data_IF_623032842995
#
_entry.id   IF_623032842995
#
_cell.length_a   1.000
_cell.length_b   1.000
_cell.length_c   1.000
_cell.angle_alpha   90.00
_cell.angle_beta   90.00
_cell.angle_gamma   90.00
#
_symmetry.space_group_name_H-M   'P 1'
#
loop_
_entity.id
_entity.type
_entity.pdbx_description
1 polymer ?
#
# COMPACT_ATOMS: atom_id res chain seq x y z
N UNK A 1 -19.30 36.81 -22.55
CA UNK A 1 -19.73 36.72 -21.28
C UNK A 1 -18.93 35.10 -21.04
N UNK A 2 -17.65 35.06 -20.88
CA UNK A 2 -16.99 33.75 -20.19
C UNK A 2 -17.44 33.42 -19.46
N UNK A 3 -18.28 32.19 -19.60
CA UNK A 3 -18.43 30.93 -18.77
C UNK A 3 -17.09 31.04 -17.05
N UNK A 4 -17.12 31.12 -16.28
CA UNK A 4 -15.93 31.10 -15.32
C UNK A 4 -16.07 29.27 -15.36
N UNK A 5 -14.91 28.65 -15.25
CA UNK A 5 -15.13 27.37 -15.02
C UNK A 5 -14.86 27.45 -13.38
N UNK A 6 -15.83 26.37 -12.78
CA UNK A 6 -15.92 25.96 -11.37
C UNK A 6 -14.28 25.71 -11.43
N UNK A 7 -14.08 26.72 -9.78
CA UNK A 7 -12.62 26.16 -9.63
C UNK A 7 -12.99 24.45 -9.06
N UNK A 8 -12.11 23.23 -9.58
CA UNK A 8 -11.60 22.64 -8.96
C UNK A 8 -11.41 22.31 -7.86
N UNK A 9 -12.25 22.19 -6.56
CA UNK A 9 -12.17 21.34 -5.47
C UNK A 9 -11.25 20.45 -5.85
N UNK A 10 -9.68 20.58 -4.94
CA UNK A 10 -9.01 19.59 -5.20
C UNK A 10 -9.41 18.14 -5.58
N UNK A 11 -8.56 17.70 -6.59
CA UNK A 11 -9.19 16.61 -7.35
C UNK A 11 -9.23 15.43 -6.43
N UNK A 12 -10.30 14.55 -6.23
CA UNK A 12 -10.57 13.59 -5.67
C UNK A 12 -9.34 12.39 -7.00
N UNK A 13 -8.12 12.29 -6.58
CA UNK A 13 -7.24 11.10 -6.97
C UNK A 13 -8.02 9.64 -7.64
N UNK A 14 -7.97 9.37 -8.88
CA UNK A 14 -8.54 8.12 -8.63
C UNK A 14 -7.56 7.14 -9.59
N UNK A 15 -7.99 5.95 -8.99
CA UNK A 15 -6.77 5.17 -9.76
C UNK A 15 -7.50 3.51 -9.47
N UNK A 16 -6.82 2.66 -9.55
CA UNK A 16 -6.62 1.06 -10.03
C UNK A 16 -5.55 0.36 -9.18
N UNK A 17 -6.08 -0.93 -8.94
CA UNK A 17 -5.08 -1.88 -8.56
C UNK A 17 -4.84 -3.09 -9.16
N UNK A 18 -3.43 -2.98 -9.89
CA UNK A 18 -3.28 -4.15 -10.47
C UNK A 18 -2.51 -5.68 -10.06
N UNK A 19 -3.23 -6.75 -10.10
CA UNK A 19 -2.16 -7.89 -9.37
C UNK A 19 -1.01 -7.95 -9.96
N UNK A 20 -1.07 -7.97 -11.62
CA UNK A 20 0.27 -7.70 -12.62
C UNK A 20 0.72 -6.69 -12.77
N UNK A 21 1.53 -6.63 -13.67
CA UNK A 21 2.23 -5.14 -14.50
C UNK A 21 1.40 -4.17 -15.16
N UNK A 22 1.47 -3.30 -14.93
CA UNK A 22 0.56 -2.18 -15.25
C UNK A 22 1.05 -1.91 -16.95
N UNK A 23 2.60 -2.09 -17.15
CA UNK A 23 2.83 -0.70 -17.80
C UNK A 23 2.12 -0.78 -19.78
N UNK A 24 1.84 -2.45 -19.59
CA UNK A 24 1.44 -2.48 -21.32
C UNK A 24 -0.67 -1.88 -21.07
N UNK A 25 -1.11 -1.27 -20.00
CA UNK A 25 -2.15 -0.49 -19.91
C UNK A 25 -2.02 0.77 -19.28
N UNK A 26 -1.00 1.06 -19.38
CA UNK A 26 -0.64 2.45 -18.60
C UNK A 26 -1.22 3.51 -19.40
N UNK A 27 -0.91 3.24 -20.81
CA UNK A 27 -1.20 4.72 -21.51
C UNK A 27 -2.68 4.64 -21.14
N UNK A 28 -3.54 3.66 -21.43
CA UNK A 28 -5.24 3.65 -21.29
C UNK A 28 -5.25 3.79 -20.05
N UNK A 29 -4.96 3.55 -18.90
CA UNK A 29 -5.02 3.92 -17.75
C UNK A 29 -5.39 5.73 -17.68
N UNK A 30 -4.11 6.26 -18.54
CA UNK A 30 -4.04 7.71 -18.12
C UNK A 30 -4.66 8.39 -19.15
N UNK A 31 -5.61 7.82 -20.61
CA UNK A 31 -6.24 8.32 -21.15
C UNK A 31 -7.69 8.00 -20.58
N UNK A 32 -7.95 7.31 -19.56
CA UNK A 32 -9.03 7.43 -18.84
C UNK A 32 -9.56 8.17 -17.91
N UNK A 33 -8.20 8.68 -18.00
CA UNK A 33 -8.21 10.13 -16.39
C UNK A 33 -7.85 9.62 -15.13
N UNK A 34 -7.03 8.24 -15.01
CA UNK A 34 -6.82 7.83 -13.69
C UNK A 34 -5.72 8.73 -13.44
N UNK A 35 -5.36 8.59 -11.63
CA UNK A 35 -4.01 9.51 -11.44
C UNK A 35 -2.88 8.35 -11.02
N UNK A 36 -3.62 7.31 -10.58
CA UNK A 36 -2.38 6.39 -10.10
C UNK A 36 -2.97 5.13 -10.20
N UNK A 37 -1.94 4.22 -10.18
CA UNK A 37 -1.62 2.68 -10.04
C UNK A 37 -1.40 2.13 -8.44
N UNK A 38 -2.14 1.62 -8.13
CA UNK A 38 -1.74 0.32 -7.21
C UNK A 38 -1.21 -1.14 -7.59
N UNK A 39 0.10 -1.16 -7.32
CA UNK A 39 1.28 -2.52 -7.68
C UNK A 39 1.93 -2.73 -6.08
N UNK A 40 2.47 -4.18 -6.54
CA UNK A 40 2.43 -4.75 -5.42
C UNK A 40 4.11 -5.23 -5.05
N UNK A 41 4.53 -4.85 -3.89
CA UNK A 41 5.49 -5.35 -3.15
C UNK A 41 5.03 -6.82 -2.63
N UNK A 42 5.48 -8.23 -2.35
CA UNK A 42 5.66 -9.32 -2.84
C UNK A 42 6.14 -9.80 -1.63
N UNK A 43 5.96 -11.54 -1.00
CA UNK A 43 7.02 -11.79 -0.69
C UNK A 43 7.41 -13.32 -1.58
N UNK A 44 8.63 -13.80 -1.74
CA UNK A 44 9.30 -14.63 -2.30
C UNK A 44 8.38 -16.14 -2.42
N UNK A 45 8.02 -16.49 -3.62
CA UNK A 45 6.91 -17.70 -3.82
C UNK A 45 5.84 -17.05 -4.10
N UNK A 46 5.09 -15.55 -3.71
CA UNK A 46 4.21 -15.28 -4.83
C UNK A 46 3.58 -15.92 -6.19
N UNK A 47 2.42 -15.95 -6.14
CA UNK A 47 1.68 -16.41 -7.98
C UNK A 47 2.34 -15.54 -8.18
N UNK A 48 2.26 -13.88 -8.18
CA UNK A 48 2.04 -12.59 -9.10
C UNK A 48 3.15 -12.02 -8.72
N UNK A 49 3.37 -11.48 -10.12
CA UNK A 49 4.93 -10.42 -9.75
C UNK A 49 4.88 -9.59 -9.57
N UNK A 50 6.01 -9.28 -8.51
CA UNK A 50 6.38 -8.15 -7.45
C UNK A 50 6.55 -6.56 -8.47
N UNK A 51 5.87 -5.21 -8.19
CA UNK A 51 6.25 -4.21 -8.97
C UNK A 51 7.60 -4.15 -9.12
N UNK A 52 8.71 -3.94 -10.80
CA UNK A 52 9.77 -3.83 -11.14
C UNK A 52 9.89 -2.38 -11.18
N UNK A 53 11.53 -2.03 -10.96
CA UNK A 53 11.90 -0.73 -11.45
C UNK A 53 11.48 -0.24 -12.95
N UNK A 54 11.90 -1.05 -13.65
CA UNK A 54 11.02 -0.67 -15.07
C UNK A 54 9.73 -0.49 -15.18
N UNK A 55 8.80 -0.77 -14.43
CA UNK A 55 7.39 -0.64 -14.64
C UNK A 55 7.50 0.43 -13.45
N UNK A 56 7.59 0.72 -12.67
CA UNK A 56 7.68 2.17 -12.09
C UNK A 56 7.96 3.40 -12.19
N UNK A 57 9.29 3.09 -13.32
CA UNK A 57 9.93 4.23 -14.31
C UNK A 57 8.68 4.43 -15.45
N UNK A 58 8.50 3.42 -15.91
CA UNK A 58 7.08 3.66 -17.12
C UNK A 58 5.70 4.11 -16.67
N UNK A 59 5.27 3.41 -15.73
CA UNK A 59 4.03 4.42 -15.53
C UNK A 59 4.61 6.04 -14.61
N UNK A 60 5.88 6.36 -13.56
CA UNK A 60 5.95 7.56 -13.50
C UNK A 60 6.33 8.52 -14.84
N UNK A 61 6.71 7.86 -15.53
CA UNK A 61 7.01 8.85 -17.17
C UNK A 61 5.87 9.15 -17.58
N UNK A 62 4.68 8.72 -17.61
CA UNK A 62 3.32 8.58 -18.27
C UNK A 62 2.60 9.72 -17.06
N UNK A 63 3.52 10.37 -15.86
CA UNK A 63 2.64 11.31 -14.69
C UNK A 63 1.72 10.45 -14.22
N UNK A 64 1.59 9.18 -13.74
CA UNK A 64 1.08 8.02 -13.22
C UNK A 64 1.51 8.43 -11.51
N UNK A 65 1.23 8.18 -10.99
CA UNK A 65 1.30 7.89 -9.47
C UNK A 65 1.47 6.61 -9.26
N UNK A 66 2.76 5.65 -8.49
CA UNK A 66 2.24 4.65 -7.65
C UNK A 66 2.50 4.52 -6.72
N UNK A 67 1.05 3.59 -6.15
CA UNK A 67 0.88 3.29 -5.15
C UNK A 67 1.34 1.78 -4.37
N UNK A 68 2.47 1.91 -3.73
CA UNK A 68 2.89 0.70 -3.12
C UNK A 68 2.08 0.23 -2.23
N UNK A 69 2.31 -1.45 -2.54
CA UNK A 69 1.27 -2.35 -1.28
C UNK A 69 2.07 -3.56 -0.94
N UNK A 70 2.11 -4.11 0.21
CA UNK A 70 3.14 -4.78 0.55
C UNK A 70 1.61 -6.01 1.05
N UNK A 71 1.74 -7.24 0.27
CA UNK A 71 0.29 -8.17 0.63
C UNK A 71 1.33 -9.82 0.47
N UNK A 72 1.01 -10.22 1.45
CA UNK A 72 1.11 -12.11 1.88
C UNK A 72 -0.11 -12.61 2.61
N UNK A 73 -0.19 -13.68 2.58
CA UNK A 73 -1.29 -14.51 3.66
C UNK A 73 -2.16 -13.54 4.02
N UNK A 74 -2.58 -11.97 3.63
CA UNK A 74 -3.22 -11.59 4.48
C UNK A 74 -4.63 -11.50 5.15
N UNK A 75 -5.21 -12.86 4.21
CA UNK A 75 -6.62 -13.07 4.69
C UNK A 75 -6.69 -14.23 6.02
N UNK A 76 -5.84 -14.37 7.02
CA UNK A 76 -5.81 -15.07 8.02
C UNK A 76 -5.37 -14.73 9.42
N UNK A 77 -6.20 -14.32 10.66
CA UNK A 77 -5.54 -13.71 11.79
C UNK A 77 -4.45 -14.37 12.07
N UNK A 78 -3.90 -15.50 11.59
CA UNK A 78 -2.65 -16.25 12.64
C UNK A 78 -1.76 -16.03 11.94
N UNK A 79 -1.94 -15.25 10.31
CA UNK A 79 -0.21 -14.59 9.56
C UNK A 79 0.06 -13.10 10.56
N UNK A 80 -0.76 -12.33 11.17
CA UNK A 80 -0.49 -11.33 11.95
C UNK A 80 0.26 -11.75 12.99
N UNK A 81 1.16 -11.16 12.99
CA UNK A 81 2.21 -10.85 14.44
C UNK A 81 3.18 -9.77 14.70
N UNK A 82 3.93 -9.45 15.55
CA UNK A 82 4.86 -8.57 16.04
C UNK A 82 6.27 -8.94 14.97
N UNK A 83 6.44 -10.34 14.97
CA UNK A 83 7.52 -10.86 14.07
C UNK A 83 7.72 -10.96 12.76
N UNK A 84 6.16 -11.33 12.70
CA UNK A 84 5.99 -11.28 10.71
C UNK A 84 6.16 -9.84 9.93
N UNK A 85 5.67 -8.79 11.19
CA UNK A 85 5.13 -7.61 10.46
C UNK A 85 6.92 -6.99 10.36
N UNK A 86 7.90 -7.47 11.58
CA UNK A 86 9.09 -7.05 11.19
C UNK A 86 9.44 -7.35 10.35
N UNK A 87 9.39 -8.45 9.90
CA UNK A 87 9.69 -9.13 8.47
C UNK A 87 9.66 -9.03 7.22
N UNK A 88 8.64 -8.50 6.98
CA UNK A 88 7.91 -8.03 6.14
C UNK A 88 8.14 -6.63 5.40
N UNK A 89 8.08 -6.15 6.70
CA UNK A 89 8.63 -4.54 6.57
C UNK A 89 9.59 -4.47 6.15
N UNK A 90 11.18 -5.05 6.42
CA UNK A 90 12.25 -5.50 6.08
C UNK A 90 12.75 -5.83 4.55
N UNK A 91 11.75 -6.90 4.44
CA UNK A 91 11.28 -7.18 2.59
C UNK A 91 11.05 -6.03 1.63
N UNK A 92 9.55 -5.27 2.33
CA UNK A 92 8.86 -4.31 1.64
C UNK A 92 9.64 -2.88 1.75
N UNK A 93 10.78 -2.72 2.45
CA UNK A 93 11.58 -2.02 2.27
C UNK A 93 12.94 -2.20 1.32
N UNK A 94 13.61 -3.60 1.51
CA UNK A 94 14.37 -4.11 0.42
C UNK A 94 13.48 -3.70 -1.13
N UNK A 95 12.63 -4.29 -1.27
CA UNK A 95 12.04 -4.17 -2.64
C UNK A 95 11.41 -2.67 -3.32
N UNK A 96 11.25 -1.67 -2.36
CA UNK A 96 10.57 -0.17 -2.28
C UNK A 96 12.45 0.39 -2.45
N UNK A 97 13.23 0.36 -2.41
CA UNK A 97 14.64 0.56 -2.86
C UNK A 97 15.03 0.26 -4.19
N UNK A 98 14.94 -1.45 -4.21
CA UNK A 98 15.16 -1.59 -5.72
C UNK A 98 14.11 -1.20 -6.92
N UNK A 99 13.02 -1.00 -6.75
CA UNK A 99 12.34 -0.17 -7.48
C UNK A 99 12.52 1.14 -7.80
N UNK A 100 13.29 1.59 -6.79
CA UNK A 100 13.99 3.32 -6.78
C UNK A 100 12.54 3.91 -6.12
N UNK A 101 11.85 3.46 -5.46
CA UNK A 101 10.69 4.33 -4.57
C UNK A 101 11.37 5.30 -3.62
N UNK A 102 10.76 6.66 -3.86
CA UNK A 102 11.38 7.85 -3.27
C UNK A 102 10.53 7.46 -1.80
N UNK A 103 12.08 7.89 -0.82
CA UNK A 103 12.23 8.43 0.62
C UNK A 103 10.61 8.99 0.78
N UNK A 104 10.23 9.02 2.47
CA UNK A 104 9.04 9.89 2.65
C UNK A 104 7.65 9.09 2.25
N UNK A 105 7.68 8.65 0.99
CA UNK A 105 6.20 8.08 0.01
C UNK A 105 6.31 6.93 1.46
N UNK A 106 4.39 6.41 0.84
CA UNK A 106 3.96 5.31 1.85
C UNK A 106 4.03 4.03 1.25
N UNK A 107 4.36 2.95 2.31
CA UNK A 107 3.78 1.43 1.49
C UNK A 107 3.07 0.93 2.26
N UNK A 108 1.80 0.48 1.49
CA UNK A 108 0.37 -0.16 1.77
C UNK A 108 0.47 -1.20 3.00
N UNK A 109 0.49 -1.68 3.72
CA UNK A 109 0.13 -3.13 4.35
C UNK A 109 -1.25 -3.66 4.25
N UNK A 110 -1.34 -5.02 3.65
CA UNK A 110 -2.81 -5.02 3.70
C UNK A 110 -3.13 -6.01 4.73
N UNK A 111 -4.40 -5.87 4.95
CA UNK A 111 -5.08 -6.71 5.92
C UNK A 111 -6.06 -6.90 5.15
N UNK A 112 -6.72 -8.19 4.40
CA UNK A 112 -7.54 -8.67 3.11
C UNK A 112 -8.25 -10.18 4.04
N UNK A 113 -8.70 -9.48 5.19
CA UNK A 113 -10.09 -10.50 5.36
C UNK A 113 -10.95 -8.93 6.85
N UNK A 114 -12.17 -9.92 6.86
CA UNK A 114 -13.12 -9.18 8.00
C UNK A 114 -12.62 -8.98 9.39
N UNK A 115 -11.35 -8.55 9.57
CA UNK A 115 -10.77 -8.31 10.89
C UNK A 115 -11.52 -7.72 11.67
N UNK A 116 -11.88 -7.77 13.21
CA UNK A 116 -12.74 -6.99 13.74
C UNK A 116 -12.96 -7.79 15.36
N UNK A 117 -13.10 -6.81 16.55
CA UNK A 117 -12.37 -7.42 17.69
C UNK A 117 -11.67 -7.70 18.18
N UNK A 118 -11.54 -9.26 18.49
CA UNK A 118 -10.59 -10.22 19.09
C UNK A 118 -9.26 -10.04 17.93
N UNK A 119 -9.29 -10.08 16.71
CA UNK A 119 -8.49 -9.82 15.65
C UNK A 119 -7.64 -8.67 15.39
N UNK A 120 -8.29 -7.48 16.10
CA UNK A 120 -7.38 -6.40 16.11
C UNK A 120 -5.87 -6.39 17.17
N UNK A 121 -6.00 -7.06 18.31
CA UNK A 121 -5.12 -7.45 18.80
C UNK A 121 -3.63 -7.75 18.08
N UNK A 122 -3.49 -8.77 17.33
CA UNK A 122 -2.63 -9.73 16.69
C UNK A 122 -2.22 -8.47 15.78
N UNK A 123 -3.27 -7.65 14.40
CA UNK A 123 -2.89 -6.95 14.03
C UNK A 123 -1.93 -5.67 14.19
N UNK A 124 -2.57 -5.11 15.48
CA UNK A 124 -1.70 -3.82 16.07
C UNK A 124 -0.43 -4.40 16.66
N UNK A 125 0.04 -5.75 16.84
CA UNK A 125 1.25 -6.26 17.00
C UNK A 125 2.15 -6.30 15.84
N UNK A 126 1.50 -6.86 14.80
CA UNK A 126 2.01 -6.82 13.42
C UNK A 126 2.02 -5.16 12.75
N UNK A 127 1.43 -4.57 13.30
CA UNK A 127 2.01 -2.84 12.45
C UNK A 127 3.23 -2.24 13.41
N UNK A 128 3.07 -2.47 14.53
CA UNK A 128 4.44 -2.62 15.74
C UNK A 128 5.54 -3.57 14.77
N UNK A 129 5.26 -4.03 14.57
CA UNK A 129 6.41 -5.34 13.94
C UNK A 129 7.03 -4.46 12.60
N UNK A 130 6.08 -3.86 11.89
CA UNK A 130 6.41 -3.37 10.50
C UNK A 130 7.02 -1.85 10.91
N UNK A 131 6.32 -1.03 12.36
CA UNK A 131 7.33 0.02 12.12
C UNK A 131 8.67 0.29 12.37
N UNK A 132 8.76 -0.62 13.40
CA UNK A 132 10.31 -1.30 14.33
C UNK A 132 10.90 -1.67 13.07
N UNK A 133 10.86 -3.00 11.85
CA UNK A 133 11.04 -2.88 10.80
C UNK A 133 11.72 -2.16 9.52
N UNK A 134 10.75 -1.18 9.50
CA UNK A 134 11.34 -0.27 8.79
C UNK A 134 11.82 0.67 8.95
N UNK A 135 12.05 0.85 10.54
CA UNK A 135 13.08 1.80 11.33
C UNK A 135 14.70 1.02 11.15
N UNK A 136 14.50 -0.37 11.15
CA UNK A 136 15.95 -1.15 11.14
C UNK A 136 16.55 -1.12 9.76
N UNK A 137 15.69 -1.24 8.68
CA UNK A 137 16.24 -0.98 7.26
C UNK A 137 16.66 0.29 6.46
N UNK A 138 16.37 1.24 7.34
CA UNK A 138 16.48 2.82 7.81
C UNK A 138 17.53 3.17 8.19
N UNK A 139 17.89 2.10 8.86
CA UNK A 139 19.75 2.98 9.86
C UNK A 139 18.94 3.73 10.98
N UNK A 140 17.79 2.85 11.77
CA UNK A 140 17.30 3.47 13.22
C UNK A 140 15.91 4.60 12.76
N UNK A 141 16.03 4.70 11.35
CA UNK A 141 14.77 5.88 11.38
C UNK A 141 14.09 5.45 9.93
N UNK A 142 12.54 5.54 9.62
CA UNK A 142 11.98 4.46 8.81
C UNK A 142 11.75 5.42 7.48
N UNK A 143 12.58 5.04 6.73
CA UNK A 143 12.85 5.75 5.46
C UNK A 143 11.26 5.83 5.04
N UNK A 144 10.35 5.12 4.76
CA UNK A 144 8.60 4.69 4.30
C UNK A 144 7.45 5.10 5.16
N UNK A 145 6.86 6.14 4.84
CA UNK A 145 5.78 6.30 6.10
C UNK A 145 4.74 4.65 5.71
N UNK A 146 4.04 4.40 6.38
CA UNK A 146 3.33 2.79 6.91
C UNK A 146 1.53 3.42 6.75
N UNK A 147 1.22 2.26 5.67
CA UNK A 147 0.04 2.65 5.14
C UNK A 147 -0.65 1.50 5.48
N UNK A 148 -1.93 1.50 5.75
CA UNK A 148 -3.06 0.32 5.68
C UNK A 148 -4.20 0.17 5.26
N UNK A 149 -3.84 -0.87 4.61
CA UNK A 149 -5.60 -1.48 3.69
C UNK A 149 -6.08 -2.36 4.59
N UNK A 150 -7.25 -2.36 4.07
CA UNK A 150 -7.93 -3.52 5.43
C UNK A 150 -9.56 -2.68 5.81
N UNK A 151 -10.44 -3.77 6.56
CA UNK A 151 -11.64 -2.90 7.28
C UNK A 151 -11.66 -1.88 7.75
N UNK A 152 -13.14 -1.30 8.21
CA UNK A 152 -13.30 -0.09 8.36
C UNK A 152 -12.66 -0.05 9.93
N UNK A 153 -12.91 -1.17 10.66
CA UNK A 153 -12.30 -1.28 12.32
C UNK A 153 -11.24 -1.17 12.25
N UNK A 154 -10.16 -2.12 11.22
CA UNK A 154 -8.65 -2.03 11.10
C UNK A 154 -8.13 -0.72 10.99
N UNK A 155 -8.70 0.04 9.93
CA UNK A 155 -8.18 1.20 9.46
C UNK A 155 -8.88 2.13 11.04
N UNK A 156 -10.01 1.95 11.63
CA UNK A 156 -9.55 2.95 12.35
C UNK A 156 -8.66 2.85 13.39
N UNK A 157 -8.84 1.44 13.80
CA UNK A 157 -7.66 1.64 14.85
C UNK A 157 -6.24 1.33 15.01
N UNK A 158 -5.97 1.44 14.02
CA UNK A 158 -4.38 1.46 13.50
C UNK A 158 -4.53 3.24 13.00
N UNK A 159 -5.70 3.60 12.79
CA UNK A 159 -5.06 5.13 12.17
C UNK A 159 -5.04 6.23 13.90
N UNK A 160 -6.58 5.79 15.17
CA UNK A 160 -6.44 6.48 16.17
C UNK A 160 -5.34 5.94 16.89
N UNK A 161 -4.64 5.11 16.84
CA UNK A 161 -3.26 4.31 17.85
C UNK A 161 -1.94 5.28 17.31
N UNK A 162 -1.53 5.57 16.23
CA UNK A 162 -1.08 6.22 14.94
C UNK A 162 -0.11 5.28 14.38
N UNK A 163 -0.30 4.11 14.40
CA UNK A 163 0.41 3.03 13.84
C UNK A 163 0.31 2.55 12.31
N UNK A 164 -0.53 3.70 11.68
CA UNK A 164 -0.78 4.20 10.41
C UNK A 164 -0.69 5.35 10.14
N UNK A 165 0.11 6.23 9.08
CA UNK A 165 -0.14 7.30 8.61
C UNK A 165 -1.12 7.60 7.57
N UNK A 166 -1.51 6.21 6.71
CA UNK A 166 -2.51 6.71 5.69
C UNK A 166 -3.22 5.07 6.17
N UNK A 167 -4.89 5.29 5.55
CA UNK A 167 -5.82 4.34 5.56
C UNK A 167 -6.17 4.20 3.90
N UNK A 168 -5.85 3.25 3.42
CA UNK A 168 -6.85 2.08 2.12
C UNK A 168 -8.47 1.90 2.89
N UNK A 169 -9.29 2.20 2.95
CA UNK A 169 -10.74 1.42 3.79
C UNK A 169 -11.04 0.84 2.53
N UNK A 170 -11.20 -0.78 2.24
CA UNK A 170 -12.14 -1.28 1.45
C UNK A 170 -13.65 -1.06 1.36
N UNK A 171 -14.03 -0.93 0.37
CA UNK A 171 -15.50 -0.70 0.36
C UNK A 171 -16.34 -2.91 -0.26
N UNK A 172 -15.31 -3.59 0.18
CA UNK A 172 -15.55 -4.86 -0.05
C UNK A 172 -17.05 -5.32 0.57
N UNK A 173 -17.94 -5.87 -0.40
CA UNK A 173 -19.36 -6.43 0.22
C UNK A 173 -19.47 -7.72 1.01
N UNK A 174 -18.26 -8.67 0.66
CA UNK A 174 -18.04 -9.87 1.49
C UNK A 174 -16.62 -9.90 1.02
N UNK A 175 -15.72 -10.98 1.81
CA UNK A 175 -14.45 -11.49 1.91
C UNK A 175 -14.87 -12.46 1.27
N UNK A 176 -13.65 -12.95 0.32
CA UNK A 176 -13.21 -14.26 -0.14
C UNK A 176 -12.07 -15.17 0.49
#
# INVERSE_FOLDING_TARGET
MPIAQQPRIPARSQGVDLATDAGRVAQYIKSNGLDFVARYYRTPGSRWPALSANEAKALSALGLNVVAVFESHSHHRDYFSYARGYWDAMQAAQQAKAVGQPGGSAIYFAVDFDARGADIVPIDQYFRGITNGLASAGAGRPEYKVGVYGSGAVCESLKGRGLAQYAWLTNSTAWA
#
